data_IF_571378939750
#
_entry.id   IF_571378939750
#
_cell.length_a   1.000
_cell.length_b   1.000
_cell.length_c   1.000
_cell.angle_alpha   90.00
_cell.angle_beta   90.00
_cell.angle_gamma   90.00
#
_symmetry.space_group_name_H-M   'P 1'
#
loop_
_entity.id
_entity.type
_entity.pdbx_description
1 polymer ?
#
# COMPACT_ATOMS: atom_id res chain seq x y z
N UNK A 1 15.62 12.38 -11.68
CA UNK A 1 16.43 11.65 -10.97
C UNK A 1 15.95 10.67 -10.09
N UNK A 2 15.85 9.17 -10.63
CA UNK A 2 15.08 8.29 -9.94
C UNK A 2 16.40 7.62 -8.52
N UNK A 3 15.26 7.43 -7.52
CA UNK A 3 16.61 7.15 -6.26
C UNK A 3 16.25 5.57 -6.30
N UNK A 4 17.14 4.77 -5.78
CA UNK A 4 16.89 3.47 -5.49
C UNK A 4 16.84 3.39 -3.83
N UNK A 5 15.55 2.82 -3.41
CA UNK A 5 15.26 2.47 -2.13
C UNK A 5 14.51 0.88 -1.57
N UNK A 6 15.61 0.67 -0.89
CA UNK A 6 15.61 -1.10 -0.61
C UNK A 6 14.11 -1.14 0.50
N UNK A 7 13.48 -2.03 0.05
CA UNK A 7 12.10 -2.32 0.62
C UNK A 7 11.98 -4.17 0.94
N UNK A 8 11.43 -4.21 1.75
CA UNK A 8 11.34 -5.73 2.41
C UNK A 8 10.04 -5.75 2.86
N UNK A 9 9.52 -7.07 2.09
CA UNK A 9 7.88 -7.50 2.18
C UNK A 9 8.36 -8.37 3.56
N UNK A 10 7.00 -7.57 4.46
CA UNK A 10 6.87 -8.32 5.46
C UNK A 10 5.33 -9.35 5.15
N UNK A 11 4.58 -8.71 4.81
CA UNK A 11 3.32 -9.74 5.00
C UNK A 11 3.75 -10.69 2.81
N UNK A 12 3.34 -11.96 3.37
CA UNK A 12 3.57 -12.54 1.81
C UNK A 12 2.56 -12.39 0.80
N UNK A 13 1.25 -11.66 1.24
CA UNK A 13 0.29 -11.72 0.26
C UNK A 13 0.73 -10.17 -0.60
N UNK A 14 1.36 -9.37 -0.39
CA UNK A 14 2.17 -7.84 -1.01
C UNK A 14 2.93 -8.77 -2.06
N UNK A 15 2.56 -8.38 -3.31
CA UNK A 15 3.36 -8.68 -4.68
C UNK A 15 2.46 -9.73 -5.17
N UNK A 16 2.07 -10.44 -4.52
CA UNK A 16 0.81 -11.69 -4.99
C UNK A 16 -0.33 -11.53 -5.00
N UNK A 17 -1.56 -11.23 -4.28
CA UNK A 17 -2.78 -11.23 -3.95
C UNK A 17 -3.20 -9.47 -4.44
N UNK A 18 -2.04 -8.66 -3.65
CA UNK A 18 -2.28 -7.53 -4.28
C UNK A 18 -0.97 -6.75 -4.66
N UNK A 19 -1.07 -6.06 -6.09
CA UNK A 19 0.68 -5.51 -6.27
C UNK A 19 1.44 -4.89 -5.12
N UNK A 20 2.59 -4.72 -5.49
CA UNK A 20 3.68 -3.74 -4.94
C UNK A 20 3.36 -2.29 -5.52
N UNK A 21 3.58 -1.15 -4.80
CA UNK A 21 3.55 -0.41 -4.99
C UNK A 21 4.38 0.64 -6.05
N UNK A 22 3.13 1.01 -7.36
CA UNK A 22 4.05 1.30 -8.54
C UNK A 22 3.54 2.52 -8.66
N UNK A 23 4.23 3.74 -9.81
CA UNK A 23 3.72 4.40 -10.07
C UNK A 23 2.79 4.62 -10.99
N UNK A 24 1.25 5.32 -11.15
CA UNK A 24 0.24 4.50 -12.11
C UNK A 24 1.06 5.21 -13.82
N UNK A 25 1.35 6.05 -14.09
CA UNK A 25 2.12 6.84 -14.98
C UNK A 25 3.62 7.45 -15.05
N UNK A 26 4.39 7.37 -15.88
CA UNK A 26 5.45 7.70 -16.08
C UNK A 26 5.80 9.19 -15.46
N UNK A 27 4.78 10.08 -15.54
CA UNK A 27 4.92 11.33 -14.54
C UNK A 27 3.96 11.90 -13.50
N UNK A 28 3.68 10.21 -12.88
CA UNK A 28 2.96 10.29 -11.44
C UNK A 28 4.16 10.90 -10.33
N UNK A 29 3.97 11.61 -9.55
CA UNK A 29 4.64 11.90 -8.28
C UNK A 29 4.58 11.07 -7.19
N UNK A 30 4.10 10.24 -7.16
CA UNK A 30 3.10 9.45 -5.46
C UNK A 30 3.27 8.54 -5.92
N UNK A 31 3.26 7.44 -5.01
CA UNK A 31 2.91 5.86 -5.12
C UNK A 31 1.77 5.61 -4.64
N UNK A 32 0.44 4.75 -4.49
CA UNK A 32 -0.26 4.64 -3.78
C UNK A 32 0.00 2.70 -2.92
N UNK A 33 -0.14 3.26 -1.96
CA UNK A 33 -0.41 2.22 -0.64
C UNK A 33 -1.80 1.50 -0.42
N UNK A 34 -1.66 0.57 -0.53
CA UNK A 34 -2.70 -0.55 -0.45
C UNK A 34 -3.03 -1.28 1.12
N UNK A 35 -4.52 -1.03 1.34
CA UNK A 35 -4.33 -1.52 2.99
C UNK A 35 -4.77 -3.45 2.71
N UNK A 36 -3.64 -3.76 3.45
CA UNK A 36 -2.85 -5.35 3.77
C UNK A 36 -3.74 -6.22 4.84
N UNK A 37 -4.92 -6.12 4.82
CA UNK A 37 -6.32 -6.36 5.69
C UNK A 37 -6.50 -7.69 5.21
N UNK A 38 -7.14 -8.45 6.01
CA UNK A 38 -7.68 -9.90 6.35
C UNK A 38 -8.65 -9.96 5.98
N UNK A 39 -9.40 -9.24 6.75
CA UNK A 39 -11.44 -8.79 5.95
C UNK A 39 -11.23 -6.78 5.63
N UNK A 40 -12.40 -6.71 5.70
CA UNK A 40 -12.67 -5.73 5.37
C UNK A 40 -13.36 -4.45 6.67
N UNK A 41 -12.31 -3.56 6.74
CA UNK A 41 -12.97 -2.66 8.26
C UNK A 41 -14.08 -1.21 7.81
N UNK A 42 -15.14 -1.47 8.55
CA UNK A 42 -15.96 -0.14 8.29
C UNK A 42 -15.20 0.77 9.22
N UNK A 43 -15.82 1.41 9.03
CA UNK A 43 -15.48 3.18 9.56
C UNK A 43 -16.65 4.08 9.90
N UNK A 44 -17.15 4.38 11.22
CA UNK A 44 -18.18 5.52 11.56
C UNK A 44 -17.58 6.51 11.09
N UNK A 45 -18.52 7.44 11.35
CA UNK A 45 -18.11 8.84 11.62
C UNK A 45 -17.66 9.57 12.30
N UNK A 46 -16.37 9.60 12.36
CA UNK A 46 -15.26 9.98 13.51
C UNK A 46 -14.19 9.45 13.76
N UNK A 47 -14.35 7.66 13.47
CA UNK A 47 -13.15 6.78 13.90
C UNK A 47 -12.08 6.60 13.41
N UNK A 48 -11.04 6.59 14.01
CA UNK A 48 -9.74 6.58 13.05
C UNK A 48 -9.01 4.78 13.51
N UNK A 49 -8.57 4.26 12.52
CA UNK A 49 -7.90 3.13 12.49
C UNK A 49 -6.75 3.28 12.03
N UNK A 50 -5.74 2.38 12.82
CA UNK A 50 -4.17 2.06 12.01
C UNK A 50 -4.53 1.00 11.00
N UNK A 51 -4.10 1.05 9.52
CA UNK A 51 -4.26 -0.02 8.60
C UNK A 51 -2.45 -0.16 7.94
N UNK A 52 -2.54 -1.40 8.33
CA UNK A 52 -0.99 -1.88 7.55
C UNK A 52 -1.12 -1.85 6.21
N UNK A 53 0.04 -1.80 5.21
CA UNK A 53 0.75 -1.93 4.38
C UNK A 53 1.90 -3.28 4.14
#
# INVERSE_FOLDING_TARGET
MMKKIDVKILDPRVGKEFPLPTYATSGSAGLDLRACLDDAVELAPGDTTLVPT
#
